data_IF_611137739789
#
_entry.id   IF_611137739789
#
_cell.length_a   1.000
_cell.length_b   1.000
_cell.length_c   1.000
_cell.angle_alpha   90.00
_cell.angle_beta   90.00
_cell.angle_gamma   90.00
#
_symmetry.space_group_name_H-M   'P 1'
#
loop_
_entity.id
_entity.type
_entity.pdbx_description
1 polymer ?
#
# COMPACT_ATOMS: atom_id res chain seq x y z
N UNK A 1 15.40 -10.49 -22.48
CA UNK A 1 13.84 -10.33 -23.35
C UNK A 1 12.84 -9.85 -22.44
N UNK A 2 12.09 -9.10 -23.06
CA UNK A 2 10.34 -8.14 -22.58
C UNK A 2 10.51 -8.79 -21.53
N UNK A 3 9.64 -8.03 -20.65
CA UNK A 3 9.06 -9.11 -19.51
C UNK A 3 7.76 -9.00 -19.72
N UNK A 4 7.64 -10.14 -19.64
CA UNK A 4 6.14 -10.65 -19.60
C UNK A 4 4.61 -9.56 -19.74
N UNK A 5 4.07 -9.50 -19.92
CA UNK A 5 2.77 -8.57 -19.97
C UNK A 5 1.22 -9.07 -20.61
N UNK A 6 0.55 -8.84 -20.06
CA UNK A 6 -1.13 -8.80 -20.48
C UNK A 6 -1.75 -8.16 -21.29
N UNK A 7 -2.64 -8.08 -22.10
CA UNK A 7 -3.25 -7.10 -22.62
C UNK A 7 -4.47 -5.92 -21.39
N UNK A 8 -4.41 -5.15 -21.42
CA UNK A 8 -5.20 -3.81 -20.87
C UNK A 8 -6.84 -4.65 -20.65
N UNK A 9 -7.49 -4.90 -21.26
CA UNK A 9 -8.53 -5.71 -21.16
C UNK A 9 -8.17 -7.22 -20.24
N UNK A 10 -7.47 -7.36 -19.98
CA UNK A 10 -7.64 -8.76 -19.25
C UNK A 10 -6.85 -8.13 -17.93
N UNK A 11 -6.41 -7.31 -18.05
CA UNK A 11 -5.86 -6.77 -16.25
C UNK A 11 -7.55 -6.33 -15.50
N UNK A 12 -8.09 -5.41 -16.67
CA UNK A 12 -9.37 -4.69 -16.31
C UNK A 12 -10.16 -5.74 -15.73
N UNK A 13 -10.77 -6.92 -16.47
CA UNK A 13 -11.29 -8.42 -16.02
C UNK A 13 -10.99 -8.69 -14.68
N UNK A 14 -9.88 -8.84 -14.15
CA UNK A 14 -9.02 -9.23 -13.19
C UNK A 14 -9.39 -8.40 -12.20
N UNK A 15 -9.29 -6.93 -12.04
CA UNK A 15 -9.32 -5.73 -11.23
C UNK A 15 -11.01 -6.23 -11.09
N UNK A 16 -11.79 -6.16 -12.34
CA UNK A 16 -13.47 -5.91 -11.81
C UNK A 16 -14.36 -7.31 -11.43
N UNK A 17 -13.66 -8.17 -12.25
CA UNK A 17 -14.44 -9.20 -11.97
C UNK A 17 -13.93 -10.57 -10.69
N UNK A 18 -12.85 -10.54 -11.08
CA UNK A 18 -12.14 -11.37 -10.02
C UNK A 18 -11.76 -10.52 -8.59
N UNK A 19 -10.76 -9.41 -8.25
CA UNK A 19 -10.58 -8.98 -7.02
C UNK A 19 -11.31 -7.65 -6.57
N UNK A 20 -12.51 -6.87 -7.51
CA UNK A 20 -13.63 -6.42 -6.87
C UNK A 20 -14.59 -7.10 -6.62
N UNK A 21 -14.87 -8.23 -7.52
CA UNK A 21 -16.22 -8.60 -7.87
C UNK A 21 -17.56 -8.32 -8.65
N UNK A 22 -17.51 -7.23 -9.48
CA UNK A 22 -18.53 -6.18 -9.49
C UNK A 22 -19.76 -7.24 -10.24
N UNK A 23 -20.81 -6.46 -8.98
CA UNK A 23 -22.29 -7.08 -9.43
C UNK A 23 -23.12 -6.41 -10.63
N UNK A 24 -24.28 -7.67 -11.08
CA UNK A 24 -25.27 -6.42 -11.91
C UNK A 24 -26.06 -5.47 -10.68
N UNK A 25 -26.31 -4.24 -11.37
CA UNK A 25 -26.68 -3.10 -10.63
C UNK A 25 -26.45 -2.61 -9.45
N UNK A 26 -24.64 -2.55 -9.18
CA UNK A 26 -23.88 -2.19 -8.37
C UNK A 26 -23.56 -0.50 -8.75
N UNK A 27 -23.31 0.20 -8.47
CA UNK A 27 -22.66 1.73 -8.80
C UNK A 27 -21.32 1.28 -8.71
N UNK A 28 -20.07 1.44 -9.68
CA UNK A 28 -19.14 1.59 -9.85
C UNK A 28 -18.68 3.08 -9.86
N UNK A 29 -18.07 3.91 -9.28
CA UNK A 29 -17.41 5.61 -9.38
C UNK A 29 -16.23 4.66 -9.68
N UNK A 30 -15.15 5.44 -10.95
CA UNK A 30 -13.82 5.44 -11.39
C UNK A 30 -13.12 6.89 -10.85
N UNK A 31 -12.63 7.72 -10.04
CA UNK A 31 -12.12 8.39 -9.59
C UNK A 31 -10.74 8.38 -10.34
N UNK A 32 -10.64 9.23 -11.27
CA UNK A 32 -9.17 9.88 -12.30
C UNK A 32 -8.80 11.17 -11.96
N UNK A 33 -7.78 11.78 -12.33
CA UNK A 33 -6.81 12.39 -12.10
C UNK A 33 -6.31 13.13 -13.56
N UNK A 34 -5.48 14.20 -13.47
CA UNK A 34 -4.96 14.50 -14.82
C UNK A 34 -3.82 14.16 -15.45
N UNK A 35 -3.70 12.69 -14.49
CA UNK A 35 -2.26 11.63 -15.21
C UNK A 35 -2.69 10.63 -15.09
N UNK A 36 -3.94 10.26 -14.92
CA UNK A 36 -4.27 8.91 -15.15
C UNK A 36 -4.61 8.48 -16.47
N UNK A 37 -4.13 7.31 -16.96
CA UNK A 37 -4.10 6.87 -18.54
C UNK A 37 -5.34 6.07 -19.04
N UNK A 38 -6.25 6.96 -20.07
CA UNK A 38 -7.79 7.07 -20.26
C UNK A 38 -8.00 5.34 -20.73
N UNK A 39 -6.75 4.96 -20.93
CA UNK A 39 -7.11 3.45 -21.85
C UNK A 39 -6.89 2.07 -20.59
N UNK A 40 -6.80 2.62 -19.45
CA UNK A 40 -6.97 1.59 -18.04
C UNK A 40 -8.35 2.14 -17.73
N UNK A 41 -8.94 3.51 -17.60
CA UNK A 41 -10.37 3.73 -17.05
C UNK A 41 -11.20 3.24 -18.12
N UNK A 42 -11.18 3.27 -19.22
CA UNK A 42 -12.24 2.70 -20.13
C UNK A 42 -12.28 1.01 -20.37
N UNK A 43 -10.94 0.62 -20.20
CA UNK A 43 -11.25 -1.07 -19.73
C UNK A 43 -11.64 -1.30 -18.73
N UNK A 44 -11.49 -0.47 -17.39
CA UNK A 44 -12.73 -0.79 -16.48
C UNK A 44 -13.69 -0.57 -16.45
N UNK A 45 -14.10 0.45 -16.74
CA UNK A 45 -15.26 0.90 -17.32
C UNK A 45 -16.01 -0.08 -18.00
N UNK A 46 -15.84 -0.72 -19.29
CA UNK A 46 -15.93 -1.60 -20.27
C UNK A 46 -16.83 -2.91 -19.38
N UNK A 47 -15.75 -3.72 -18.08
CA UNK A 47 -16.04 -4.25 -17.46
C UNK A 47 -17.15 -4.22 -16.41
N UNK A 48 -17.03 -2.90 -15.68
CA UNK A 48 -18.50 -2.60 -15.20
C UNK A 48 -19.81 -2.37 -15.94
N UNK A 49 -19.40 -2.05 -17.25
CA UNK A 49 -20.74 -1.96 -18.01
C UNK A 49 -21.22 -3.72 -17.85
N UNK A 50 -20.18 -4.38 -18.52
CA UNK A 50 -20.15 -6.07 -18.57
C UNK A 50 -20.65 -6.73 -17.80
N UNK A 51 -20.48 -6.54 -16.68
CA UNK A 51 -20.96 -7.19 -15.40
C UNK A 51 -22.70 -6.14 -14.72
N UNK A 52 -23.13 -5.57 -15.84
CA UNK A 52 -24.33 -5.20 -15.47
C UNK A 52 -24.55 -3.87 -13.97
N UNK A 53 -23.39 -3.28 -13.91
CA UNK A 53 -23.58 -2.57 -13.13
C UNK A 53 -23.89 -1.34 -13.80
N UNK A 54 -24.28 -0.18 -13.12
CA UNK A 54 -24.03 1.18 -13.46
C UNK A 54 -22.87 2.01 -13.12
N UNK A 55 -21.70 2.94 -14.29
CA UNK A 55 -20.65 3.87 -13.88
C UNK A 55 -20.88 5.01 -14.18
N UNK A 56 -19.73 5.46 -13.60
CA UNK A 56 -19.31 6.89 -13.80
C UNK A 56 -17.78 6.89 -13.45
N UNK A 57 -17.15 7.87 -14.52
CA UNK A 57 -15.85 8.71 -14.49
C UNK A 57 -15.89 9.92 -14.02
N UNK A 58 -15.47 10.60 -13.06
CA UNK A 58 -15.33 11.40 -12.05
C UNK A 58 -14.09 11.78 -11.84
N UNK A 59 -13.49 12.78 -13.18
CA UNK A 59 -12.36 13.49 -13.34
C UNK A 59 -12.24 14.96 -12.19
N UNK A 60 -10.68 14.81 -11.04
CA UNK A 60 -11.19 15.86 -10.48
C UNK A 60 -9.34 16.58 -10.58
N UNK A 61 -8.87 17.59 -10.73
CA UNK A 61 -7.74 17.94 -10.78
C UNK A 61 -6.59 17.53 -10.22
N UNK A 62 -5.58 17.30 -10.92
CA UNK A 62 -4.57 16.78 -9.75
C UNK A 62 -4.13 17.61 -8.49
N UNK A 63 -4.19 16.75 -7.20
CA UNK A 63 -3.80 17.44 -5.79
C UNK A 63 -2.29 17.84 -5.78
N UNK A 64 -1.81 18.76 -4.99
CA UNK A 64 -0.05 18.39 -4.98
C UNK A 64 -0.41 17.26 -3.78
N UNK A 65 0.81 17.02 -3.08
CA UNK A 65 0.95 15.59 -2.44
C UNK A 65 1.06 15.83 -1.32
N UNK A 66 0.61 17.53 -0.36
CA UNK A 66 -0.12 17.61 0.86
C UNK A 66 -1.19 17.79 0.99
N UNK A 67 -1.96 17.89 -0.16
CA UNK A 67 -3.24 17.75 -0.18
C UNK A 67 -4.00 16.31 -1.24
N UNK A 68 -3.25 15.35 -1.22
CA UNK A 68 -4.03 14.23 -2.21
C UNK A 68 -4.98 13.72 -2.28
N UNK A 69 -5.28 13.29 -0.60
CA UNK A 69 -6.67 12.74 -0.13
C UNK A 69 -7.66 14.16 -0.12
N UNK A 70 -7.89 15.17 -0.94
CA UNK A 70 -9.14 16.24 -0.77
C UNK A 70 -9.27 15.74 -2.23
N UNK A 71 -10.62 15.25 -1.35
CA UNK A 71 -11.86 15.41 -2.90
C UNK A 71 -11.94 16.78 -3.67
N UNK A 72 -12.80 16.67 -4.39
CA UNK A 72 -13.63 17.88 -4.77
C UNK A 72 -15.00 17.32 -4.50
N UNK A 73 -15.93 18.70 -3.67
CA UNK A 73 -17.08 18.56 -3.43
C UNK A 73 -17.93 17.20 -4.21
N UNK A 74 -17.91 17.57 -5.66
CA UNK A 74 -18.44 16.77 -6.74
C UNK A 74 -18.49 15.15 -6.49
N UNK A 75 -17.06 14.87 -6.45
CA UNK A 75 -16.67 13.42 -6.62
C UNK A 75 -17.14 13.27 -5.18
N UNK A 76 -17.04 13.57 -3.85
CA UNK A 76 -17.41 13.31 -2.53
C UNK A 76 -18.88 13.22 -2.77
N UNK A 77 -19.73 13.83 -3.19
CA UNK A 77 -21.12 14.06 -2.93
C UNK A 77 -21.61 12.43 -4.01
N UNK A 78 -20.65 12.15 -4.97
CA UNK A 78 -20.82 10.76 -5.61
C UNK A 78 -20.69 9.75 -4.55
N UNK A 79 -20.28 9.34 -3.65
CA UNK A 79 -19.90 8.30 -3.03
C UNK A 79 -21.30 7.82 -2.31
N UNK A 80 -21.65 8.78 -1.97
CA UNK A 80 -23.14 8.70 -1.31
C UNK A 80 -24.25 7.47 -1.85
N UNK A 81 -23.63 7.00 -3.13
CA UNK A 81 -24.39 6.47 -4.37
C UNK A 81 -23.61 5.01 -4.81
N UNK A 82 -22.35 5.14 -3.93
CA UNK A 82 -21.15 4.59 -4.83
C UNK A 82 -21.02 3.27 -4.05
N UNK A 83 -21.12 1.90 -4.67
CA UNK A 83 -21.21 0.51 -4.20
C UNK A 83 -19.67 0.06 -4.09
N UNK A 84 -19.03 0.46 -5.35
CA UNK A 84 -17.06 0.05 -5.90
C UNK A 84 -16.55 1.79 -5.98
N UNK A 85 -15.65 1.86 -5.64
CA UNK A 85 -14.91 2.81 -5.80
C UNK A 85 -13.51 2.42 -6.50
N UNK A 86 -13.01 2.57 -7.33
CA UNK A 86 -12.13 2.62 -8.48
C UNK A 86 -11.20 4.05 -8.29
N UNK A 87 -10.27 4.13 -7.38
CA UNK A 87 -9.05 4.99 -7.21
C UNK A 87 -7.90 5.18 -8.05
N UNK A 88 -7.96 5.65 -9.73
CA UNK A 88 -7.48 5.70 -10.30
C UNK A 88 -6.51 6.91 -10.60
N UNK A 89 -5.70 7.05 -9.85
CA UNK A 89 -4.89 8.47 -10.08
C UNK A 89 -3.63 8.24 -10.66
N UNK A 90 -2.93 9.43 -11.14
CA UNK A 90 -1.46 9.59 -10.81
C UNK A 90 -0.56 10.02 -9.60
N UNK A 91 -1.72 10.90 -8.18
CA UNK A 91 -1.22 10.95 -7.11
C UNK A 91 -1.11 10.72 -6.12
N UNK A 92 -0.75 9.00 -5.96
CA UNK A 92 -0.84 8.48 -4.98
C UNK A 92 -1.79 8.31 -4.26
N UNK A 93 -3.20 7.26 -4.91
CA UNK A 93 -3.88 6.01 -4.69
C UNK A 93 -4.99 7.29 -3.57
N UNK A 94 -5.25 8.37 -3.99
CA UNK A 94 -5.62 9.57 -2.87
C UNK A 94 -7.02 9.34 -2.84
N UNK A 95 -8.45 9.21 -3.63
CA UNK A 95 -9.84 9.29 -3.47
C UNK A 95 -9.77 8.10 -2.11
N UNK A 96 -9.14 6.76 -2.49
CA UNK A 96 -9.36 5.69 -1.66
C UNK A 96 -8.87 6.08 -0.09
N UNK A 97 -7.92 6.95 0.01
CA UNK A 97 -7.65 7.28 1.22
C UNK A 97 -8.61 8.63 1.66
N UNK A 98 -9.04 9.22 1.21
CA UNK A 98 -10.33 10.31 1.66
C UNK A 98 -10.60 9.68 2.75
N UNK A 99 -11.27 10.83 3.89
CA UNK A 99 -11.94 11.33 5.16
C UNK A 99 -13.29 10.43 4.56
N UNK A 100 -14.13 10.81 3.89
CA UNK A 100 -15.12 10.31 3.24
C UNK A 100 -15.18 8.74 2.83
N UNK A 101 -14.08 8.58 2.61
CA UNK A 101 -13.67 7.30 2.07
C UNK A 101 -14.25 6.26 3.50
N UNK A 102 -12.65 6.50 3.82
CA UNK A 102 -12.41 5.58 5.17
C UNK A 102 -13.82 5.98 6.13
N UNK A 103 -14.74 6.67 6.10
CA UNK A 103 -15.86 6.35 6.78
C UNK A 103 -16.93 5.34 6.54
N UNK A 104 -17.32 5.29 4.99
CA UNK A 104 -17.88 4.56 3.96
C UNK A 104 -17.68 3.23 4.38
N UNK A 105 -16.14 2.69 3.96
CA UNK A 105 -15.68 1.56 4.68
C UNK A 105 -15.73 1.12 5.71
N UNK A 106 -15.81 1.87 7.01
CA UNK A 106 -15.93 1.75 8.26
C UNK A 106 -17.74 1.06 8.42
N UNK A 107 -18.43 1.88 7.86
CA UNK A 107 -20.16 1.80 7.56
C UNK A 107 -20.13 0.84 6.90
N UNK A 108 -19.36 -0.48 6.44
CA UNK A 108 -19.50 -1.30 5.29
C UNK A 108 -20.34 -1.04 3.86
N UNK A 109 -20.16 0.71 3.52
CA UNK A 109 -21.28 0.52 2.53
C UNK A 109 -20.24 0.79 1.05
N UNK A 110 -19.33 0.47 1.43
CA UNK A 110 -18.59 0.78 -0.04
C UNK A 110 -17.10 -0.39 -0.09
N UNK A 111 -16.65 -0.77 -1.19
CA UNK A 111 -15.65 -1.28 -1.27
C UNK A 111 -14.48 -0.73 -1.89
N UNK A 112 -13.23 -0.24 -1.82
CA UNK A 112 -12.25 0.05 -3.07
C UNK A 112 -11.22 -0.74 -3.34
N UNK A 113 -11.06 -0.16 -4.82
CA UNK A 113 -9.52 -0.41 -5.19
C UNK A 113 -8.48 0.53 -4.93
N UNK A 114 -7.62 0.86 -4.67
CA UNK A 114 -6.00 1.87 -4.91
C UNK A 114 -5.64 1.43 -6.01
N UNK A 115 -5.36 2.60 -7.09
CA UNK A 115 -4.65 2.04 -8.23
C UNK A 115 -3.83 3.51 -8.68
N UNK A 116 -2.20 3.54 -8.02
CA UNK A 116 -1.57 4.87 -8.00
C UNK A 116 -1.09 4.37 -9.11
N UNK A 117 -1.48 5.06 -10.60
CA UNK A 117 -0.86 4.18 -11.95
C UNK A 117 -0.44 5.55 -12.50
N UNK A 118 0.75 5.64 -13.14
CA UNK A 118 1.01 6.90 -14.02
C UNK A 118 0.50 6.16 -15.59
N UNK A 119 1.19 4.86 -15.79
CA UNK A 119 1.43 4.61 -16.80
C UNK A 119 0.87 3.06 -17.02
N UNK A 120 0.99 2.36 -18.31
CA UNK A 120 0.15 1.01 -18.34
C UNK A 120 1.12 -0.39 -17.69
N UNK A 121 2.54 0.48 -18.07
CA UNK A 121 3.51 -1.05 -17.40
C UNK A 121 3.07 -1.57 -15.98
N UNK A 122 2.67 -1.07 -15.22
CA UNK A 122 2.35 -1.65 -13.35
C UNK A 122 0.90 -1.96 -13.89
N UNK A 123 0.13 -2.23 -14.86
CA UNK A 123 -1.51 -2.79 -15.03
C UNK A 123 -1.08 -3.82 -15.94
N UNK A 124 -0.48 -3.73 -16.93
CA UNK A 124 0.07 -5.05 -18.03
C UNK A 124 1.19 -6.36 -17.28
N UNK A 125 1.60 -5.26 -16.83
CA UNK A 125 2.81 -5.98 -16.34
C UNK A 125 3.39 -6.29 -14.89
N UNK A 126 4.32 -6.81 -14.34
CA UNK A 126 5.24 -6.82 -12.95
C UNK A 126 3.73 -7.60 -12.14
N UNK A 127 3.73 -6.67 -11.30
CA UNK A 127 2.76 -7.53 -9.52
C UNK A 127 1.50 -7.57 -10.44
N UNK A 128 0.96 -7.10 -11.86
CA UNK A 128 -0.24 -7.35 -12.14
C UNK A 128 -0.09 -9.30 -12.45
N UNK A 129 0.65 -9.41 -13.34
CA UNK A 129 0.71 -10.82 -13.16
C UNK A 129 0.71 -12.22 -12.17
N UNK A 130 0.52 -11.79 -11.08
CA UNK A 130 0.40 -12.38 -9.70
C UNK A 130 -0.64 -13.77 -10.42
N UNK A 131 -0.43 -14.45 -9.82
CA UNK A 131 -1.91 -15.63 -9.22
C UNK A 131 -2.03 -14.97 -7.82
N UNK A 132 -3.83 -14.25 -7.57
CA UNK A 132 -3.65 -13.48 -6.86
C UNK A 132 -4.20 -14.53 -6.16
N UNK A 133 -5.17 -15.63 -6.24
CA UNK A 133 -5.77 -16.54 -5.68
C UNK A 133 -4.62 -17.59 -4.70
N UNK A 134 -3.34 -17.42 -5.06
CA UNK A 134 -1.84 -18.56 -4.11
C UNK A 134 -1.40 -17.17 -3.48
N UNK A 135 -1.84 -15.76 -4.08
CA UNK A 135 -0.69 -14.67 -3.11
C UNK A 135 -1.76 -14.43 -1.92
N UNK A 136 -3.23 -14.79 -1.70
CA UNK A 136 -4.49 -14.61 -0.64
C UNK A 136 -3.78 -15.49 0.12
N UNK A 137 -4.08 -16.81 -0.59
CA UNK A 137 -3.99 -17.77 0.08
C UNK A 137 -2.95 -17.86 1.01
N UNK A 138 -1.28 -17.45 0.53
CA UNK A 138 -0.57 -17.24 1.13
C UNK A 138 -0.12 -16.13 1.93
N UNK A 139 -0.79 -15.22 1.97
CA UNK A 139 -0.91 -13.44 2.50
C UNK A 139 -1.86 -14.51 4.07
N UNK A 140 -2.95 -15.11 3.89
CA UNK A 140 -3.93 -15.72 4.86
C UNK A 140 -2.84 -16.26 5.65
N UNK A 141 -2.11 -17.06 5.66
CA UNK A 141 -1.42 -18.10 6.07
C UNK A 141 -0.11 -17.46 6.98
N UNK A 142 0.70 -16.43 6.36
CA UNK A 142 1.78 -15.32 7.16
C UNK A 142 0.48 -14.87 8.07
N UNK A 143 -0.45 -14.16 7.84
CA UNK A 143 -1.40 -13.45 8.35
C UNK A 143 -1.92 -14.18 9.92
N UNK A 144 -2.01 -15.04 9.63
CA UNK A 144 -1.82 -15.77 11.43
C UNK A 144 -1.04 -16.51 12.05
N UNK A 145 0.23 -16.80 11.49
CA UNK A 145 1.21 -16.89 11.81
C UNK A 145 1.53 -15.25 12.66
N UNK A 146 1.60 -14.68 12.14
CA UNK A 146 1.65 -12.91 12.51
C UNK A 146 1.03 -12.47 13.64
N UNK A 147 -0.58 -12.71 13.68
CA UNK A 147 -1.54 -12.93 14.61
C UNK A 147 -1.26 -13.95 15.66
N UNK A 148 -0.51 -14.75 15.84
CA UNK A 148 0.11 -15.41 17.23
C UNK A 148 1.12 -15.13 17.63
N UNK A 149 2.00 -13.91 16.78
CA UNK A 149 3.27 -13.56 17.36
C UNK A 149 2.76 -12.16 18.44
N UNK A 150 4.04 -11.86 18.87
CA UNK A 150 4.08 -10.70 19.84
C UNK A 150 5.10 -9.63 19.90
N UNK A 151 6.10 -10.06 19.29
CA UNK A 151 7.64 -8.55 19.07
C UNK A 151 7.82 -8.81 17.49
N UNK A 152 8.15 -8.46 16.81
CA UNK A 152 8.66 -8.41 15.40
C UNK A 152 9.95 -7.46 15.65
N UNK A 153 11.06 -8.21 14.98
CA UNK A 153 12.50 -7.34 14.78
C UNK A 153 12.81 -7.55 13.38
N UNK A 154 13.29 -6.59 12.85
CA UNK A 154 13.72 -6.72 11.44
C UNK A 154 15.24 -5.80 11.32
N UNK A 155 16.24 -6.90 10.76
CA UNK A 155 17.39 -6.36 10.44
C UNK A 155 17.91 -6.72 9.36
N UNK A 156 18.56 -5.79 8.91
CA UNK A 156 19.83 -6.07 7.34
C UNK A 156 21.12 -6.16 7.44
N UNK A 157 21.72 -6.17 6.45
CA UNK A 157 23.14 -6.19 6.45
C UNK A 157 23.38 -4.90 6.54
N UNK A 158 22.78 -3.84 5.84
CA UNK A 158 23.19 -2.23 5.69
C UNK A 158 22.91 -1.82 6.74
N UNK A 159 22.23 -1.91 8.29
CA UNK A 159 22.47 -2.01 9.81
C UNK A 159 20.93 -1.57 10.31
N UNK A 160 20.25 -2.39 9.40
CA UNK A 160 18.30 -2.03 9.97
C UNK A 160 18.88 -3.11 10.90
N UNK A 161 18.28 -2.36 12.20
CA UNK A 161 18.06 -3.19 13.62
C UNK A 161 17.13 -2.31 13.89
N UNK A 162 15.77 -2.84 14.47
CA UNK A 162 14.02 -2.18 14.96
C UNK A 162 13.52 -3.07 15.29
N UNK A 163 12.87 -3.31 16.40
CA UNK A 163 12.04 -4.05 17.47
C UNK A 163 11.10 -3.64 17.51
N UNK A 164 9.86 -4.07 17.65
CA UNK A 164 8.57 -3.62 18.41
C UNK A 164 7.83 -4.65 18.86
N UNK A 165 6.64 -4.60 20.19
CA UNK A 165 5.69 -5.18 20.17
C UNK A 165 4.27 -5.16 19.07
N UNK A 166 4.04 -5.78 18.23
CA UNK A 166 3.07 -5.76 17.22
C UNK A 166 1.64 -6.18 17.70
N UNK A 167 0.90 -4.77 16.92
CA UNK A 167 -0.68 -5.09 17.20
C UNK A 167 -1.43 -6.57 16.42
N UNK A 168 -1.53 -7.44 17.06
CA UNK A 168 -1.84 -8.91 16.40
C UNK A 168 -3.01 -8.18 16.29
N UNK A 169 -4.18 -7.60 16.95
CA UNK A 169 -5.41 -7.45 16.36
C UNK A 169 -5.88 -6.69 15.13
N UNK A 170 -5.01 -6.74 14.04
CA UNK A 170 -4.76 -5.51 13.10
C UNK A 170 -3.97 -5.86 12.29
N UNK A 171 -4.08 -7.35 11.86
CA UNK A 171 -2.67 -7.89 10.38
C UNK A 171 -3.90 -7.90 9.80
N UNK A 172 -3.02 -6.90 8.35
CA UNK A 172 -4.05 -6.19 7.24
C UNK A 172 -3.63 -7.35 6.28
N UNK A 173 -3.97 -8.24 5.48
CA UNK A 173 -3.68 -8.18 4.26
C UNK A 173 -4.12 -7.83 3.04
N UNK A 174 -3.30 -7.43 2.40
CA UNK A 174 -3.59 -6.76 1.06
C UNK A 174 -2.90 -7.32 -0.22
N UNK A 175 -3.79 -8.08 -0.55
CA UNK A 175 -3.43 -9.33 -1.15
C UNK A 175 -4.47 -8.97 -2.79
N UNK A 176 -4.89 -8.22 -3.30
CA UNK A 176 -5.48 -7.85 -4.10
C UNK A 176 -7.14 -8.06 -4.24
N UNK A 177 -7.98 -8.37 -3.06
CA UNK A 177 -8.77 -8.93 -2.81
C UNK A 177 -9.35 -7.84 -2.23
N UNK A 178 -11.26 -7.02 -2.70
CA UNK A 178 -12.19 -5.94 -1.83
C UNK A 178 -13.52 -6.73 -2.38
N UNK A 179 -14.15 -7.82 -2.36
CA UNK A 179 -15.42 -8.74 -2.84
C UNK A 179 -16.62 -8.09 -1.91
N UNK A 180 -16.28 -7.38 -0.47
CA UNK A 180 -17.29 -7.38 0.17
C UNK A 180 -16.94 -5.92 0.51
N UNK A 181 -18.18 -5.01 0.96
CA UNK A 181 -17.92 -3.79 1.86
C UNK A 181 -17.49 -3.82 2.72
N UNK A 182 -16.39 -2.82 3.14
CA UNK A 182 -15.97 -2.37 4.41
C UNK A 182 -14.36 -2.26 4.03
N UNK A 183 -14.06 -3.28 2.33
CA UNK A 183 -12.70 -3.70 2.06
C UNK A 183 -12.07 -2.81 1.00
N UNK A 184 -10.65 -2.62 1.10
CA UNK A 184 -10.14 -1.89 0.42
C UNK A 184 -8.65 -2.69 0.43
N UNK A 185 -8.35 -2.89 -1.46
CA UNK A 185 -7.31 -3.29 -1.96
C UNK A 185 -6.37 -2.21 -2.77
N UNK A 186 -5.19 -2.82 -3.15
CA UNK A 186 -4.55 -1.83 -4.31
C UNK A 186 -4.35 -3.02 -5.51
N UNK A 187 -4.41 -2.67 -6.02
CA UNK A 187 -3.76 -3.20 -7.81
C UNK A 187 -2.31 -2.20 -8.26
N UNK A 188 -1.21 -2.97 -8.24
CA UNK A 188 -0.92 -3.83 -8.12
C UNK A 188 -0.46 -4.75 -6.58
N UNK A 189 -0.83 -5.87 -6.00
CA UNK A 189 -0.71 -5.81 -4.52
C UNK A 189 -0.24 -7.16 -4.13
N UNK A 190 0.13 -7.50 -2.82
CA UNK A 190 0.85 -8.72 -2.30
C UNK A 190 1.61 -8.15 -1.25
N UNK A 191 1.03 -7.75 0.00
CA UNK A 191 1.63 -7.69 1.42
C UNK A 191 1.00 -8.09 2.52
N UNK A 192 1.24 -8.62 3.56
CA UNK A 192 0.88 -8.63 4.83
C UNK A 192 1.43 -7.75 5.64
N UNK A 193 0.86 -6.70 6.33
CA UNK A 193 1.53 -5.59 7.26
C UNK A 193 0.45 -5.32 8.58
N UNK A 194 1.18 -5.18 9.84
CA UNK A 194 0.53 -4.25 10.67
C UNK A 194 1.03 -3.37 11.46
N UNK A 195 0.62 -2.61 12.89
CA UNK A 195 1.45 -1.59 13.52
C UNK A 195 2.21 -2.26 14.62
N UNK A 196 3.48 -1.73 14.40
CA UNK A 196 3.79 -1.34 15.96
C UNK A 196 2.99 -0.78 17.28
N UNK A 197 2.98 -1.59 18.05
CA UNK A 197 2.53 -0.96 19.66
C UNK A 197 3.09 0.24 19.49
N UNK A 198 2.23 1.64 19.02
CA UNK A 198 2.68 3.05 19.36
C UNK A 198 3.51 3.44 20.99
N UNK A 199 4.53 4.44 20.75
CA UNK A 199 5.49 4.32 21.25
C UNK A 199 6.59 3.03 21.82
N UNK A 200 6.31 2.06 20.88
CA UNK A 200 7.16 0.98 21.81
C UNK A 200 8.32 0.11 20.41
N UNK A 201 8.23 1.01 19.67
CA UNK A 201 9.35 0.71 18.49
C UNK A 201 10.55 1.05 18.90
N UNK A 202 11.89 0.19 19.14
CA UNK A 202 13.14 0.99 18.71
C UNK A 202 13.97 0.31 18.13
N UNK A 203 15.06 0.98 17.84
CA UNK A 203 16.03 1.01 17.25
C UNK A 203 16.55 1.99 16.20
N UNK A 204 16.99 0.80 14.96
CA UNK A 204 17.58 1.69 13.50
C UNK A 204 16.82 1.22 12.38
N UNK A 205 16.24 2.11 11.59
CA UNK A 205 15.73 1.62 10.22
C UNK A 205 17.20 2.23 9.24
N UNK A 206 17.56 1.45 8.18
CA UNK A 206 18.05 1.98 7.06
C UNK A 206 17.98 1.78 5.88
N UNK A 207 16.92 2.82 4.87
CA UNK A 207 15.82 2.94 3.83
C UNK A 207 17.38 2.85 2.87
N UNK A 208 17.12 1.92 2.27
CA UNK A 208 18.09 1.42 0.77
C UNK A 208 17.07 1.07 -0.68
N UNK A 209 15.63 1.37 -0.51
CA UNK A 209 14.86 1.20 -1.53
C UNK A 209 13.69 2.83 -1.32
N UNK A 210 12.92 2.42 -2.61
CA UNK A 210 12.17 3.77 -3.07
C UNK A 210 11.04 4.02 -1.51
N UNK A 211 10.62 5.16 -1.10
CA UNK A 211 9.42 4.95 -0.90
C UNK A 211 8.48 5.89 -1.19
N UNK A 212 7.09 6.29 -0.54
CA UNK A 212 6.47 7.35 -0.83
C UNK A 212 7.08 8.90 -0.89
N UNK A 213 6.58 9.41 -1.94
CA UNK A 213 7.20 10.72 -2.72
C UNK A 213 9.04 10.61 -2.76
N UNK A 214 9.57 9.89 -2.54
CA UNK A 214 11.06 9.55 -2.63
C UNK A 214 11.23 8.46 -3.67
N UNK A 215 12.07 8.54 -4.21
CA UNK A 215 12.81 7.75 -5.53
C UNK A 215 13.72 7.34 -4.45
N UNK A 216 14.42 5.84 -5.31
CA UNK A 216 15.51 5.18 -4.26
C UNK A 216 16.72 6.17 -4.23
N UNK A 217 17.21 6.25 -2.39
CA UNK A 217 18.21 7.53 -2.56
C UNK A 217 19.46 6.37 -3.14
N UNK A 218 20.43 7.79 -3.21
CA UNK A 218 22.25 6.84 -4.01
C UNK A 218 22.91 6.36 -2.86
N UNK A 219 22.69 7.81 -1.50
CA UNK A 219 23.17 6.53 0.08
C UNK A 219 21.83 6.40 0.62
N UNK A 220 22.23 5.25 1.46
CA UNK A 220 20.99 4.81 2.27
C UNK A 220 20.84 6.03 3.30
N UNK A 221 19.40 6.13 3.70
CA UNK A 221 19.46 7.11 4.65
C UNK A 221 18.43 6.14 6.21
N UNK A 222 19.64 6.69 7.36
CA UNK A 222 19.47 6.66 8.39
C UNK A 222 18.56 7.09 9.42
N UNK A 223 17.55 6.01 9.65
CA UNK A 223 16.67 6.88 10.94
C UNK A 223 16.75 5.84 12.32
N UNK A 224 17.12 7.05 13.60
CA UNK A 224 16.76 6.55 14.65
C UNK A 224 15.79 6.78 15.38
N UNK A 225 14.91 5.65 15.82
CA UNK A 225 14.16 5.57 16.34
C UNK A 225 14.12 5.18 17.77
N UNK A 226 12.62 6.05 19.08
CA UNK A 226 13.08 5.78 20.03
C UNK A 226 11.76 6.08 20.39
N UNK A 227 10.71 5.06 21.54
CA UNK A 227 9.54 5.47 22.18
C UNK A 227 8.85 5.47 20.72
N UNK A 228 8.92 4.88 19.74
CA UNK A 228 7.93 4.41 18.68
C UNK A 228 8.20 5.94 17.73
N UNK A 229 8.91 6.30 17.96
CA UNK A 229 9.36 8.02 16.89
C UNK A 229 10.83 7.95 16.22
N UNK A 230 10.79 8.42 15.26
CA UNK A 230 11.93 8.43 14.64
C UNK A 230 12.31 10.02 15.31
N UNK A 231 14.20 10.12 16.04
CA UNK A 231 14.21 10.79 16.82
C UNK A 231 15.55 11.42 15.95
N UNK A 232 16.04 11.07 14.43
CA UNK A 232 17.08 11.76 14.27
C UNK A 232 16.83 11.14 12.44
N UNK A 233 17.24 11.74 11.58
CA UNK A 233 17.46 11.21 10.01
C UNK A 233 18.44 11.79 9.14
N UNK A 234 19.49 10.57 9.22
CA UNK A 234 21.22 10.85 8.73
C UNK A 234 21.24 10.33 7.72
N UNK A 235 21.48 11.32 6.76
CA UNK A 235 21.72 11.10 5.07
C UNK A 235 21.98 12.40 4.25
N UNK A 236 22.27 12.03 2.73
CA UNK A 236 23.21 12.92 2.22
C UNK A 236 21.95 12.80 0.88
N UNK A 237 21.76 14.03 0.04
CA UNK A 237 20.83 14.03 -0.98
C UNK A 237 19.45 14.49 -0.39
N UNK A 238 18.72 14.33 -1.92
CA UNK A 238 17.29 15.12 -1.90
C UNK A 238 16.21 14.33 -0.97
N UNK A 239 16.69 12.82 -0.96
CA UNK A 239 15.14 11.97 -0.59
C UNK A 239 15.73 12.26 1.10
N UNK A 240 16.88 12.39 1.44
CA UNK A 240 17.09 12.32 3.07
C UNK A 240 16.17 13.76 3.64
N UNK A 241 17.05 14.89 3.10
CA UNK A 241 16.29 16.01 3.26
C UNK A 241 14.86 16.35 3.39
N UNK A 242 14.51 15.79 1.98
CA UNK A 242 12.96 15.31 1.84
C UNK A 242 12.19 14.79 3.20
N UNK A 243 12.41 13.57 3.50
CA UNK A 243 11.92 12.95 4.47
C UNK A 243 11.97 13.70 6.19
N UNK A 244 13.37 14.40 5.93
CA UNK A 244 14.15 14.72 7.21
C UNK A 244 12.50 16.23 7.44
N UNK A 245 12.13 17.08 5.99
CA UNK A 245 11.74 18.07 6.57
C UNK A 245 10.04 17.53 6.74
N UNK A 246 9.92 16.26 6.33
CA UNK A 246 8.30 15.87 6.56
C UNK A 246 8.48 15.60 8.11
N UNK A 247 9.37 14.52 8.69
CA UNK A 247 9.09 14.35 9.89
C UNK A 247 9.30 15.32 10.89
N UNK A 248 10.12 16.60 10.53
CA UNK A 248 10.18 17.46 11.61
C UNK A 248 9.17 18.68 11.53
N UNK A 249 8.88 18.46 10.36
CA UNK A 249 7.25 19.89 10.31
C UNK A 249 6.14 19.36 10.20
N UNK A 250 5.96 17.83 10.09
CA UNK A 250 4.44 17.77 9.94
C UNK A 250 3.80 16.96 11.32
N UNK A 251 3.11 17.19 11.96
CA UNK A 251 2.65 16.38 13.35
C UNK A 251 2.63 15.53 13.26
N UNK A 252 3.27 14.38 14.19
CA UNK A 252 2.35 13.24 13.95
C UNK A 252 3.60 11.98 12.80
N UNK A 253 3.89 13.06 12.18
CA UNK A 253 4.29 11.88 10.96
C UNK A 253 6.03 11.44 11.35
N UNK A 254 6.42 11.84 12.57
CA UNK A 254 8.13 10.83 13.23
C UNK A 254 7.35 9.46 13.79
N UNK A 255 6.07 9.40 13.82
CA UNK A 255 5.36 7.90 14.47
C UNK A 255 5.41 6.41 13.39
N UNK A 256 6.39 5.39 13.94
CA UNK A 256 6.66 4.20 13.18
C UNK A 256 4.96 3.79 13.21
N UNK A 257 4.57 3.90 11.92
CA UNK A 257 3.27 3.43 11.46
C UNK A 257 2.95 2.01 11.16
N UNK A 258 3.66 1.63 10.91
CA UNK A 258 3.56 0.08 10.18
C UNK A 258 5.11 -1.01 10.05
N UNK A 259 4.66 -2.21 9.69
CA UNK A 259 6.00 -3.21 9.74
C UNK A 259 4.97 -3.64 8.47
N UNK A 260 5.18 -3.83 7.06
CA UNK A 260 4.71 -4.44 6.19
C UNK A 260 6.12 -5.44 5.46
N UNK A 261 5.23 -7.13 5.21
CA UNK A 261 6.07 -7.55 4.02
C UNK A 261 5.58 -8.08 2.97
N UNK A 262 6.08 -7.74 1.57
CA UNK A 262 5.87 -8.18 0.42
C UNK A 262 5.83 -9.52 0.44
N UNK A 263 4.96 -9.65 -0.54
CA UNK A 263 4.53 -11.27 -0.88
C UNK A 263 4.56 -11.60 -2.57
N UNK A 264 4.39 -10.35 -3.45
CA UNK A 264 4.30 -10.76 -4.98
C UNK A 264 5.82 -11.00 -5.14
N UNK A 265 5.85 -12.07 -5.63
CA UNK A 265 6.68 -12.57 -6.38
C UNK A 265 7.34 -12.58 -7.86
N UNK A 266 6.49 -11.94 -8.73
CA UNK A 266 6.56 -11.04 -10.00
C UNK A 266 6.52 -9.72 -10.13
N UNK A 267 6.86 -9.04 -9.13
CA UNK A 267 6.52 -7.33 -8.67
C UNK A 267 8.09 -7.04 -9.41
N UNK A 268 8.24 -6.28 -10.23
CA UNK A 268 9.47 -5.71 -10.72
C UNK A 268 10.52 -4.88 -9.78
N UNK A 269 11.41 -5.70 -9.74
CA UNK A 269 12.54 -4.49 -9.05
C UNK A 269 13.28 -3.40 -9.82
N UNK A 270 12.97 -2.45 -10.36
CA UNK A 270 13.08 -1.84 -10.87
C UNK A 270 12.79 -0.17 -10.56
N UNK A 271 13.28 0.09 -9.22
CA UNK A 271 13.29 1.89 -8.49
C UNK A 271 11.26 2.18 -8.47
N UNK A 272 10.49 1.63 -8.76
CA UNK A 272 9.16 1.91 -8.77
C UNK A 272 8.50 1.40 -7.54
N UNK A 273 8.31 2.54 -6.38
CA UNK A 273 8.17 2.07 -5.27
C UNK A 273 6.87 1.37 -5.24
N UNK A 274 5.53 1.23 -6.03
CA UNK A 274 4.34 0.67 -6.09
C UNK A 274 4.55 -0.80 -6.41
N UNK A 275 5.49 -0.99 -7.24
CA UNK A 275 5.94 -2.37 -7.84
C UNK A 275 6.77 -3.11 -6.33
N UNK A 276 7.91 -2.42 -5.58
CA UNK A 276 9.06 -2.83 -4.99
C UNK A 276 8.29 -2.91 -3.51
N UNK A 277 7.60 -1.93 -3.04
CA UNK A 277 6.97 -1.98 -1.56
C UNK A 277 5.99 -3.60 -1.73
N UNK A 278 5.33 -4.13 -2.85
CA UNK A 278 4.70 -5.41 -2.78
C UNK A 278 5.86 -6.48 -3.05
N UNK A 279 6.98 -5.99 -3.53
CA UNK A 279 7.96 -7.42 -4.24
C UNK A 279 8.63 -8.02 -2.93
N UNK A 280 8.39 -10.28 -3.35
CA UNK A 280 8.35 -10.71 -2.44
C UNK A 280 10.09 -10.60 -1.71
N UNK A 281 9.38 -10.97 0.00
CA UNK A 281 10.94 -10.64 0.43
C UNK A 281 11.48 -9.21 0.91
N UNK A 282 10.67 -8.27 0.03
CA UNK A 282 11.39 -7.07 0.87
C UNK A 282 9.92 -6.51 1.94
N UNK A 283 10.87 -5.56 2.92
CA UNK A 283 9.98 -4.77 3.60
C UNK A 283 9.70 -3.69 3.57
N UNK A 284 8.71 -2.94 4.11
CA UNK A 284 8.44 -1.57 4.11
C UNK A 284 8.09 -1.27 5.83
N UNK A 285 8.74 -0.23 6.10
CA UNK A 285 8.57 0.69 7.21
C UNK A 285 7.77 1.93 7.06
N UNK A 286 6.55 1.78 7.83
CA UNK A 286 5.69 3.53 7.40
C UNK A 286 6.12 4.58 8.88
N UNK A 287 5.81 5.74 8.47
CA UNK A 287 5.81 6.64 9.24
C UNK A 287 4.42 7.71 8.81
N UNK A 288 3.70 8.27 10.46
CA UNK A 288 3.07 8.77 10.69
C UNK A 288 1.51 8.21 10.66
N UNK A 289 0.50 8.55 9.96
CA UNK A 289 -0.75 7.97 9.92
C UNK A 289 -1.26 6.16 10.39
N UNK A 290 -1.78 5.57 11.27
CA UNK A 290 -1.46 4.26 11.89
C UNK A 290 -3.32 4.01 11.62
N UNK A 291 -4.25 4.70 11.51
CA UNK A 291 -5.63 4.40 11.71
C UNK A 291 -6.23 3.60 11.09
N UNK A 292 -5.44 3.30 9.71
CA UNK A 292 -5.58 1.76 9.01
C UNK A 292 -5.77 0.61 9.41
N UNK A 293 -4.24 0.51 10.32
CA UNK A 293 -4.07 -0.45 11.25
C UNK A 293 -4.38 -0.73 12.72
N UNK A 294 -5.66 0.20 12.59
CA UNK A 294 -6.35 -0.15 14.53
C UNK A 294 -5.66 1.00 14.97
N UNK A 295 -4.52 1.66 14.75
CA UNK A 295 -3.81 2.66 15.89
C UNK A 295 -4.52 3.94 16.32
N UNK A 296 -4.04 5.00 16.83
CA UNK A 296 -4.73 6.28 17.38
C UNK A 296 -4.24 7.44 16.72
N UNK A 297 -2.99 7.23 16.12
CA UNK A 297 -2.11 8.61 15.11
C UNK A 297 -2.85 8.66 14.35
N UNK A 298 -3.39 9.89 14.15
CA UNK A 298 -3.94 10.63 13.11
C UNK A 298 -2.80 11.69 12.52
N UNK A 299 -2.57 11.53 11.40
CA UNK A 299 -1.67 12.26 10.75
C UNK A 299 -1.88 12.25 9.16
N UNK A 300 -1.24 13.80 9.13
CA UNK A 300 -1.56 13.86 7.55
C UNK A 300 -1.28 12.77 5.93
N UNK A 301 -0.10 12.27 6.62
CA UNK A 301 0.53 11.82 5.51
C UNK A 301 0.91 10.21 5.81
N UNK A 302 1.15 9.22 5.50
CA UNK A 302 1.16 7.46 5.89
C UNK A 302 2.68 7.79 4.84
N UNK A 303 3.85 7.23 5.08
CA UNK A 303 5.19 7.11 4.66
C UNK A 303 5.55 6.03 4.25
N UNK A 304 5.24 4.99 3.53
CA UNK A 304 5.86 3.74 3.51
C UNK A 304 7.71 3.83 2.61
N UNK A 305 8.07 3.39 3.31
CA UNK A 305 9.71 3.26 3.06
C UNK A 305 10.56 1.54 2.98
N UNK A 306 11.11 1.15 1.43
CA UNK A 306 11.38 0.01 1.37
C UNK A 306 12.27 -0.38 1.83
N UNK A 307 12.76 -1.48 1.80
CA UNK A 307 14.17 -1.83 2.93
C UNK A 307 14.34 -3.09 2.47
N UNK A 308 15.56 -2.97 1.61
CA UNK A 308 16.11 -4.17 0.50
C UNK A 308 16.59 -5.82 1.68
N UNK A 309 16.43 -6.55 1.54
CA UNK A 309 17.31 -7.91 1.77
C UNK A 309 17.06 -7.98 3.30
N UNK A 310 15.59 -8.08 4.02
CA UNK A 310 15.34 -7.81 5.32
C UNK A 310 15.77 -9.62 5.90
N UNK A 311 15.92 -9.42 7.30
CA UNK A 311 15.85 -10.87 8.01
C UNK A 311 14.71 -10.35 8.77
N UNK A 312 13.60 -11.06 9.17
CA UNK A 312 12.35 -10.50 9.53
C UNK A 312 12.03 -11.43 10.67
N UNK A 313 12.11 -11.33 11.96
CA UNK A 313 11.87 -12.24 13.31
C UNK A 313 10.56 -12.03 13.74
N UNK A 314 9.61 -12.88 14.13
CA UNK A 314 8.45 -12.80 14.99
C UNK A 314 8.63 -13.61 16.31
N UNK A 315 8.93 -12.91 17.50
CA UNK A 315 9.42 -13.62 18.61
C UNK A 315 10.51 -14.86 18.40
N UNK A 316 10.73 -16.12 17.61
CA UNK A 316 11.98 -16.64 17.90
C UNK A 316 12.02 -17.25 16.30
N UNK A 317 10.90 -17.34 15.66
CA UNK A 317 9.99 -17.60 14.05
C UNK A 317 11.06 -16.42 13.40
N UNK A 318 11.80 -17.15 12.55
CA UNK A 318 12.33 -16.60 10.82
C UNK A 318 11.27 -16.29 10.17
N UNK A 319 10.47 -15.21 9.08
CA UNK A 319 9.49 -15.09 8.51
C UNK A 319 10.03 -14.93 7.17
N UNK A 320 11.37 -13.92 6.93
CA UNK A 320 12.39 -13.76 5.89
C UNK A 320 13.23 -13.74 6.17
N UNK A 321 14.51 -14.34 5.86
CA UNK A 321 15.49 -14.32 5.75
C UNK A 321 16.48 -13.79 4.57
N UNK A 322 17.66 -12.77 5.16
CA UNK A 322 17.86 -11.81 3.73
C UNK A 322 17.12 -11.70 2.67
N UNK A 323 15.87 -11.91 2.44
CA UNK A 323 14.86 -11.02 1.54
C UNK A 323 13.83 -12.75 0.87
N UNK A 324 14.55 -13.58 1.44
CA UNK A 324 13.76 -14.70 1.35
C UNK A 324 12.18 -15.12 2.12
N UNK A 325 11.46 -15.26 1.82
CA UNK A 325 10.74 -15.64 2.77
C UNK A 325 10.25 -16.86 3.37
N UNK A 326 10.14 -17.37 4.42
CA UNK A 326 10.08 -18.50 4.95
C UNK A 326 8.90 -18.97 6.17
N UNK A 327 7.86 -19.71 5.16
CA UNK A 327 6.40 -20.04 5.74
C UNK A 327 6.45 -20.74 6.17
N UNK A 328 7.63 -21.86 5.85
CA UNK A 328 7.39 -23.57 6.10
C UNK A 328 7.22 -23.62 7.76
N UNK A 329 6.65 -24.67 8.05
CA UNK A 329 6.17 -24.57 9.75
C UNK A 329 7.32 -25.07 10.42
#
# INVERSE_FOLDING_TARGET
MAPATIDVAESARLVGRELLAIKPGETVAIVVDDHSAMEMVRALADVAASAGAEWAILHQPSRPSERKNELSPMVEAAFERTDVLISLTGSGGAPAYAARVKELLTEKRIRTMSMVMRSLDNFTGGGALADYRALYAEGQALASIWAAGRTMRITTEAGTDIAAPIGFDTVVVECGYATEPGRNAAFSDGEVSSRPLEGQAEGVIVIDGPGTGIARPATPIRVEVRGGKAVSVNGDGPEAAHLRHILETVPDADNVAEFGVGLNGVCLRNGSFQEEKKARGNVHIAFGDNIYYGGTVRCPVHLDMVIYRPTVRLDDRVLVEDGVVRLDP
#
